data_IF_121994232185
#
_entry.id   IF_121994232185
#
_cell.length_a   1.000
_cell.length_b   1.000
_cell.length_c   1.000
_cell.angle_alpha   90.00
_cell.angle_beta   90.00
_cell.angle_gamma   90.00
#
_symmetry.space_group_name_H-M   'P 1'
#
loop_
_entity.id
_entity.type
_entity.pdbx_description
1 polymer ?
#
# COMPACT_ATOMS: atom_id res chain seq x y z
N UNK A 1 -22.51 -1.10 -0.69
CA UNK A 1 -21.20 -1.42 -0.01
C UNK A 1 -19.97 -0.63 0.12
N UNK A 2 -19.26 -1.05 1.19
CA UNK A 2 -18.12 0.05 1.62
C UNK A 2 -16.76 -1.13 1.32
N UNK A 3 -16.13 -1.19 0.44
CA UNK A 3 -14.93 -1.90 0.05
C UNK A 3 -13.60 -0.92 0.29
N UNK A 4 -12.84 -1.33 0.64
CA UNK A 4 -11.33 -0.02 1.02
C UNK A 4 -9.94 -0.76 1.21
N UNK A 5 -10.01 -0.22 0.15
CA UNK A 5 -8.37 -0.93 0.12
C UNK A 5 -7.28 0.03 0.82
N UNK A 6 -6.49 0.09 1.58
CA UNK A 6 -5.61 0.96 2.57
C UNK A 6 -4.08 0.33 2.00
N UNK A 7 -3.63 1.39 1.44
CA UNK A 7 -2.10 0.57 0.97
C UNK A 7 -1.27 1.14 1.98
N UNK A 8 -0.40 0.26 2.65
CA UNK A 8 0.80 0.06 3.58
C UNK A 8 2.48 -0.57 3.43
N UNK A 9 2.74 0.65 4.23
CA UNK A 9 4.19 0.10 4.27
C UNK A 9 4.99 0.16 5.44
N UNK A 10 6.52 0.39 5.88
CA UNK A 10 7.08 0.76 7.13
C UNK A 10 7.52 1.95 7.49
N UNK A 11 7.00 2.84 6.44
CA UNK A 11 7.07 4.61 6.36
C UNK A 11 6.17 5.00 7.86
N UNK A 12 6.53 6.50 8.12
CA UNK A 12 5.70 6.92 9.30
C UNK A 12 4.69 7.24 8.61
N UNK A 13 4.31 7.95 7.11
CA UNK A 13 3.41 8.28 6.36
C UNK A 13 1.75 6.97 6.42
N UNK A 14 2.52 5.89 6.37
CA UNK A 14 1.49 4.84 6.55
C UNK A 14 1.34 4.14 7.86
N UNK A 15 2.20 4.75 8.78
CA UNK A 15 1.58 4.21 10.11
C UNK A 15 0.66 5.67 10.37
N UNK A 16 0.45 6.81 10.00
CA UNK A 16 -0.51 7.65 10.02
C UNK A 16 -1.72 7.63 9.77
N UNK A 17 -1.59 7.24 8.45
CA UNK A 17 -2.97 6.70 7.69
C UNK A 17 -3.36 5.36 8.42
N UNK A 18 -3.05 4.64 9.02
CA UNK A 18 -3.59 3.52 9.70
C UNK A 18 -4.44 4.06 10.68
N UNK A 19 -3.40 4.71 11.68
CA UNK A 19 -4.20 5.46 12.87
C UNK A 19 -5.53 6.32 12.55
N UNK A 20 -5.28 7.14 11.62
CA UNK A 20 -6.10 8.06 10.96
C UNK A 20 -7.12 7.25 10.83
N UNK A 21 -7.42 6.26 9.81
CA UNK A 21 -8.25 5.14 9.29
C UNK A 21 -8.79 4.62 10.76
N UNK A 22 -8.44 3.71 11.54
CA UNK A 22 -8.90 3.03 12.73
C UNK A 22 -9.38 4.19 13.41
N UNK A 23 -9.05 5.38 13.75
CA UNK A 23 -10.00 6.47 14.62
C UNK A 23 -11.72 6.41 13.73
N UNK A 24 -11.16 7.04 12.34
CA UNK A 24 -12.51 7.27 11.37
C UNK A 24 -13.05 5.83 11.01
N UNK A 25 -13.06 4.71 11.34
CA UNK A 25 -13.55 4.01 11.29
C UNK A 25 -15.02 3.30 11.71
N UNK A 26 -15.21 3.73 12.30
CA UNK A 26 -16.55 3.40 13.58
C UNK A 26 -17.91 4.44 12.82
N UNK A 27 -17.28 5.50 11.82
CA UNK A 27 -17.81 6.19 10.95
C UNK A 27 -18.23 6.27 9.48
N UNK A 28 -17.16 5.35 9.32
CA UNK A 28 -17.04 4.92 7.72
C UNK A 28 -17.03 3.07 7.67
N UNK A 29 -17.71 2.55 8.38
CA UNK A 29 -17.75 1.59 9.14
C UNK A 29 -17.94 0.39 7.48
N UNK A 30 -16.83 0.13 7.29
CA UNK A 30 -16.24 -0.47 5.70
C UNK A 30 -17.17 -1.96 6.23
N UNK A 31 -17.43 -2.71 5.21
CA UNK A 31 -17.90 -3.70 4.84
C UNK A 31 -16.55 -4.82 5.00
N UNK A 32 -15.25 -4.39 4.09
CA UNK A 32 -14.65 -5.17 3.74
C UNK A 32 -13.19 -4.03 4.02
N UNK A 33 -12.50 -4.49 4.86
CA UNK A 33 -10.78 -3.89 4.65
C UNK A 33 -9.63 -4.21 3.93
N UNK A 34 -9.15 -4.39 2.83
CA UNK A 34 -7.87 -4.68 2.48
C UNK A 34 -6.73 -3.97 2.81
N UNK A 35 -5.49 -4.40 2.89
CA UNK A 35 -4.09 -3.85 3.76
C UNK A 35 -3.42 -4.65 2.42
N UNK A 36 -3.16 -3.72 1.83
CA UNK A 36 -2.19 -4.08 0.53
C UNK A 36 -0.49 -3.52 1.12
N UNK A 37 0.35 -4.17 0.68
CA UNK A 37 1.89 -3.83 0.87
C UNK A 37 1.98 -4.17 -0.79
N UNK A 38 2.68 -3.74 -1.28
CA UNK A 38 3.77 -3.75 -2.72
C UNK A 38 5.07 -3.27 -1.97
N UNK A 39 5.60 -4.48 -2.42
CA UNK A 39 7.21 -5.18 -2.46
C UNK A 39 8.00 -4.66 -3.89
N UNK A 40 8.59 -3.34 -3.39
CA UNK A 40 9.58 -3.00 -4.44
C UNK A 40 10.78 -3.80 -4.70
N UNK A 41 10.68 -4.59 -6.06
CA UNK A 41 12.39 -5.12 -6.20
C UNK A 41 13.78 -4.16 -5.90
N UNK A 42 14.15 -4.21 -5.30
CA UNK A 42 15.60 -3.25 -5.01
C UNK A 42 16.54 -3.41 -6.75
N UNK A 43 17.05 -2.12 -6.93
CA UNK A 43 17.71 -2.08 -8.24
C UNK A 43 17.05 -1.68 -9.23
N UNK A 44 15.74 -1.17 -9.39
CA UNK A 44 15.03 -1.34 -10.37
C UNK A 44 15.05 0.01 -10.89
N UNK A 45 14.91 0.92 -10.09
CA UNK A 45 15.13 2.78 -10.91
C UNK A 45 15.89 2.60 -11.88
N UNK A 46 16.80 2.16 -12.48
CA UNK A 46 16.87 2.16 -13.49
C UNK A 46 16.75 1.21 -14.97
N UNK A 47 15.71 0.08 -14.55
CA UNK A 47 15.29 -1.24 -15.05
C UNK A 47 13.60 -0.99 -15.55
N UNK A 48 13.08 -0.26 -14.49
CA UNK A 48 11.92 -0.18 -14.51
C UNK A 48 11.06 1.03 -15.82
N UNK A 49 12.46 1.54 -16.49
CA UNK A 49 12.07 2.12 -17.60
C UNK A 49 12.30 1.51 -19.09
N UNK A 50 13.03 0.02 -19.14
CA UNK A 50 13.36 -0.44 -20.04
C UNK A 50 12.71 -1.72 -20.03
N UNK A 51 12.09 -2.01 -19.61
CA UNK A 51 11.49 -3.88 -19.36
C UNK A 51 10.05 -3.68 -19.13
N UNK A 52 9.06 -4.03 -20.67
CA UNK A 52 8.21 -4.58 -20.77
C UNK A 52 7.35 -5.34 -19.02
N UNK A 53 6.26 -5.80 -19.90
CA UNK A 53 5.03 -6.15 -18.76
C UNK A 53 5.39 -8.17 -19.02
N UNK A 54 6.34 -8.39 -19.95
CA UNK A 54 6.44 -9.90 -20.17
C UNK A 54 7.90 -10.19 -19.35
N UNK A 55 9.02 -9.47 -19.25
CA UNK A 55 10.07 -9.18 -18.61
C UNK A 55 10.39 -9.23 -17.18
N UNK A 56 8.94 -8.71 -16.56
CA UNK A 56 8.55 -8.29 -15.57
C UNK A 56 8.08 -9.49 -14.92
N UNK A 57 6.94 -10.25 -15.86
CA UNK A 57 6.98 -11.84 -14.97
C UNK A 57 7.40 -12.95 -15.19
N UNK A 58 8.79 -12.69 -15.85
CA UNK A 58 10.01 -13.90 -16.05
C UNK A 58 10.95 -13.20 -14.91
N UNK A 59 11.38 -11.87 -14.49
CA UNK A 59 11.77 -11.60 -13.25
C UNK A 59 11.21 -12.19 -11.88
N UNK A 60 9.90 -11.85 -11.72
CA UNK A 60 8.86 -12.59 -10.64
C UNK A 60 9.33 -13.86 -10.70
N UNK A 61 9.18 -14.50 -11.87
CA UNK A 61 9.30 -16.25 -11.35
C UNK A 61 10.56 -16.48 -11.13
N UNK A 62 11.85 -15.69 -11.76
CA UNK A 62 13.51 -16.05 -11.07
C UNK A 62 13.52 -15.86 -10.09
N UNK A 63 12.94 -14.81 -9.45
CA UNK A 63 13.03 -14.55 -8.23
C UNK A 63 12.55 -15.56 -7.01
N UNK A 64 11.51 -15.74 -7.60
CA UNK A 64 10.55 -16.96 -6.67
C UNK A 64 11.65 -18.54 -6.01
N UNK A 65 11.45 -19.01 -5.06
CA UNK A 65 12.50 -19.74 -4.06
C UNK A 65 13.61 -19.11 -4.08
N UNK A 66 14.31 -17.79 -4.21
CA UNK A 66 15.73 -17.57 -3.89
C UNK A 66 15.58 -16.67 -2.49
N UNK A 67 16.11 -16.88 -1.89
CA UNK A 67 16.61 -16.14 -0.09
C UNK A 67 16.01 -14.56 -0.13
N UNK A 68 16.60 -14.04 -1.48
CA UNK A 68 15.65 -12.62 -1.68
C UNK A 68 14.46 -12.38 -1.57
N UNK A 69 13.70 -13.26 -2.03
CA UNK A 69 12.12 -13.31 -2.20
C UNK A 69 11.80 -13.90 -0.99
N UNK A 70 12.02 -15.09 -0.04
CA UNK A 70 12.12 -15.19 1.04
C UNK A 70 11.83 -13.73 2.31
N UNK A 71 13.36 -12.89 1.90
CA UNK A 71 13.25 -12.05 2.85
C UNK A 71 12.38 -11.01 2.65
N UNK A 72 11.73 -10.31 1.30
CA UNK A 72 10.85 -9.57 1.15
C UNK A 72 9.75 -10.07 1.47
N UNK A 73 9.29 -11.65 1.85
CA UNK A 73 7.76 -12.37 1.86
C UNK A 73 7.68 -11.77 3.36
N UNK A 74 9.19 -12.04 3.83
CA UNK A 74 9.38 -12.07 5.78
C UNK A 74 8.69 -10.32 6.24
N UNK A 75 9.15 -9.68 5.59
CA UNK A 75 9.13 -8.06 5.70
C UNK A 75 7.94 -7.17 5.42
N UNK A 76 6.96 -7.83 4.19
CA UNK A 76 5.66 -8.17 4.10
C UNK A 76 5.09 -8.74 5.06
N UNK A 77 5.05 -9.84 5.29
CA UNK A 77 4.03 -10.19 6.34
C UNK A 77 4.43 -9.61 7.79
N UNK A 78 5.32 -9.03 8.08
CA UNK A 78 5.84 -8.17 9.56
C UNK A 78 5.46 -7.28 9.60
N UNK A 79 5.08 -6.07 8.01
CA UNK A 79 4.05 -5.18 8.16
C UNK A 79 2.74 -5.56 8.02
N UNK A 80 2.04 -6.24 7.52
CA UNK A 80 0.43 -6.54 7.35
C UNK A 80 -0.10 -7.02 8.78
N UNK A 81 1.24 -8.08 9.46
CA UNK A 81 0.94 -8.37 11.12
C UNK A 81 0.70 -7.08 11.48
N UNK A 82 1.34 -6.19 11.71
CA UNK A 82 1.62 -5.34 12.52
C UNK A 82 0.21 -4.20 12.38
N UNK A 83 0.09 -4.03 10.97
CA UNK A 83 -1.45 -3.22 10.50
C UNK A 83 -2.39 -4.04 10.90
N UNK A 84 -2.70 -5.52 10.89
CA UNK A 84 -4.08 -6.24 11.14
C UNK A 84 -3.69 -5.88 12.59
N UNK A 85 -3.01 -5.92 13.42
CA UNK A 85 -2.90 -6.02 14.84
C UNK A 85 -3.69 -4.36 15.54
N UNK A 86 -3.24 -3.67 15.10
CA UNK A 86 -3.80 -2.09 15.04
C UNK A 86 -5.24 -2.29 14.79
N UNK A 87 -5.62 -2.48 13.64
CA UNK A 87 -6.72 -2.75 13.17
C UNK A 87 -7.70 -3.13 14.20
N UNK A 88 -7.09 -4.75 14.42
CA UNK A 88 -8.10 -5.60 15.78
C UNK A 88 -8.11 -4.48 16.71
N UNK A 89 -7.48 -4.17 17.51
CA UNK A 89 -7.07 -3.35 19.26
C UNK A 89 -8.54 -2.33 18.73
N UNK A 90 -8.67 -1.72 17.41
CA UNK A 90 -9.56 -0.49 17.40
C UNK A 90 -11.08 -1.16 16.95
N UNK A 91 -11.11 -2.46 17.19
CA UNK A 91 -12.56 -3.33 16.43
C UNK A 91 -12.99 -3.01 15.03
N UNK A 92 -11.85 -3.03 14.09
CA UNK A 92 -12.35 -3.13 12.92
C UNK A 92 -12.40 -4.17 12.26
N UNK A 93 -13.56 -4.84 11.82
CA UNK A 93 -13.52 -6.09 11.10
C UNK A 93 -13.40 -5.99 9.92
N UNK A 94 -13.66 -6.97 9.53
CA UNK A 94 -13.25 -7.61 8.00
C UNK A 94 -11.82 -7.18 7.09
N UNK A 95 -11.01 -7.29 8.18
CA UNK A 95 -9.90 -6.92 7.89
C UNK A 95 -9.29 -8.07 7.14
N UNK A 96 -8.55 -8.13 5.49
CA UNK A 96 -7.99 -8.97 4.51
C UNK A 96 -6.48 -8.11 4.59
N UNK A 97 -5.32 -9.34 3.92
CA UNK A 97 -4.17 -8.56 4.19
C UNK A 97 -3.72 -9.15 2.24
N UNK A 98 -3.09 -8.03 1.55
CA UNK A 98 -2.54 -8.59 0.21
C UNK A 98 -1.33 -8.03 0.32
N UNK A 99 -0.62 -8.96 -0.59
CA UNK A 99 0.67 -8.85 -1.21
C UNK A 99 1.26 -8.45 -2.47
N UNK A 100 1.38 -7.44 -3.09
CA UNK A 100 1.90 -7.59 -4.32
C UNK A 100 3.34 -7.16 -4.66
N UNK A 101 4.12 -7.39 -6.19
CA UNK A 101 5.31 -7.13 -6.12
C UNK A 101 5.45 -6.44 -7.36
N UNK A 102 5.95 -5.30 -7.60
CA UNK A 102 6.06 -3.86 -8.59
C UNK A 102 6.37 -2.83 -8.37
N UNK A 103 5.45 -2.23 -9.60
CA UNK A 103 5.69 -0.82 -9.11
C UNK A 103 4.75 -0.17 -8.46
N UNK A 104 4.74 0.31 -7.07
CA UNK A 104 3.80 0.44 -6.32
C UNK A 104 2.12 1.10 -6.70
N UNK A 105 2.64 2.35 -7.66
CA UNK A 105 1.35 3.00 -8.05
C UNK A 105 0.46 1.87 -8.98
N UNK A 106 0.77 1.32 -9.79
CA UNK A 106 0.45 0.13 -10.66
C UNK A 106 -0.64 -1.07 -10.28
N UNK A 107 0.45 -1.48 -9.10
CA UNK A 107 0.15 -2.60 -8.26
C UNK A 107 -1.18 -2.01 -7.05
N UNK A 108 -0.95 -0.70 -6.59
CA UNK A 108 -2.19 -0.23 -5.88
C UNK A 108 -3.52 -0.64 -6.48
N UNK A 109 -3.35 0.42 -7.71
CA UNK A 109 -4.54 0.41 -9.12
C UNK A 109 -5.59 -0.63 -9.56
N UNK A 110 -4.33 -1.66 -9.55
CA UNK A 110 -4.75 -2.76 -10.58
C UNK A 110 -5.44 -3.26 -9.30
N UNK A 111 -4.91 -3.65 -8.40
CA UNK A 111 -5.48 -4.48 -6.85
C UNK A 111 -6.76 -3.52 -6.55
N UNK A 112 -7.05 -2.68 -6.43
CA UNK A 112 -8.10 -1.51 -6.48
C UNK A 112 -9.25 -1.90 -7.44
N UNK A 113 -8.74 -1.86 -8.81
CA UNK A 113 -9.49 -2.58 -9.55
C UNK A 113 -10.00 -3.75 -10.03
N UNK A 114 -9.26 -4.78 -9.48
CA UNK A 114 -9.59 -6.24 -9.16
C UNK A 114 -10.05 -7.00 -8.16
N UNK A 115 -10.02 -6.05 -7.23
CA UNK A 115 -10.78 -6.60 -5.79
C UNK A 115 -12.55 -5.71 -5.86
N UNK A 116 -13.23 -4.63 -6.64
CA UNK A 116 -13.74 -3.71 -6.67
C UNK A 116 -13.95 -3.02 -5.52
N UNK A 117 -12.99 -2.65 -5.21
CA UNK A 117 -13.12 -1.44 -4.05
C UNK A 117 -13.52 0.01 -3.76
N UNK A 118 -14.15 0.57 -3.40
CA UNK A 118 -15.07 1.80 -3.32
C UNK A 118 -14.07 2.82 -3.09
N UNK A 119 -12.89 2.89 -2.64
CA UNK A 119 -11.99 3.51 -2.35
C UNK A 119 -10.68 3.27 -2.36
N UNK A 120 -10.03 3.97 -2.59
CA UNK A 120 -8.40 3.85 -1.88
C UNK A 120 -7.77 4.75 -0.96
N UNK A 121 -7.39 4.48 0.22
CA UNK A 121 -6.76 5.58 1.37
C UNK A 121 -5.00 5.05 1.06
N UNK A 122 -4.45 6.23 1.42
CA UNK A 122 -2.69 6.39 1.25
C UNK A 122 -2.32 7.12 2.01
N UNK A 123 -1.02 6.72 2.83
CA UNK A 123 -0.88 8.34 3.54
C UNK A 123 0.41 9.25 1.95
N UNK A 124 0.44 10.29 2.70
CA UNK A 124 0.60 11.30 1.29
C UNK A 124 1.97 11.75 1.22
N UNK A 125 2.36 10.64 2.62
CA UNK A 125 4.17 10.80 2.17
C UNK A 125 4.59 9.39 2.36
N UNK A 126 5.86 9.09 2.28
CA UNK A 126 6.76 7.69 2.04
C UNK A 126 8.30 8.72 2.79
N UNK A 127 9.40 7.65 2.46
CA UNK A 127 11.11 7.57 3.13
C UNK A 127 11.60 9.02 3.03
N UNK A 128 11.12 9.95 2.07
CA UNK A 128 11.67 10.79 1.35
C UNK A 128 10.87 12.11 1.39
N UNK A 129 10.61 13.19 2.65
CA UNK A 129 9.57 13.87 2.31
C UNK A 129 10.38 15.03 3.16
N UNK A 130 10.91 16.13 3.10
CA UNK A 130 10.44 16.84 3.27
C UNK A 130 9.14 17.55 3.81
N UNK A 131 8.88 18.27 5.00
CA UNK A 131 7.28 18.63 5.15
C UNK A 131 5.89 19.22 3.99
N UNK A 132 6.81 19.70 2.96
CA UNK A 132 6.27 20.70 1.59
C UNK A 132 5.63 19.94 0.44
N UNK A 133 5.99 18.76 0.29
CA UNK A 133 5.69 17.71 -0.62
C UNK A 133 5.07 16.55 -0.51
N UNK A 134 3.96 15.91 -1.10
CA UNK A 134 3.75 14.82 -1.45
C UNK A 134 4.28 13.73 -1.89
N UNK A 135 4.11 12.42 -1.19
CA UNK A 135 5.30 11.21 -1.72
C UNK A 135 4.76 11.38 -3.63
N UNK A 136 5.77 10.24 -4.31
CA UNK A 136 5.72 9.88 -5.60
C UNK A 136 4.59 9.16 -5.80
N UNK A 137 4.15 7.91 -4.91
CA UNK A 137 3.39 6.67 -4.82
C UNK A 137 2.19 7.40 -4.97
N UNK A 138 1.80 8.34 -3.56
CA UNK A 138 0.55 9.23 -3.44
C UNK A 138 0.08 9.92 -4.44
N UNK A 139 0.95 10.73 -5.10
CA UNK A 139 0.36 11.59 -6.12
C UNK A 139 0.45 10.73 -7.29
N UNK A 140 1.04 9.74 -7.52
CA UNK A 140 0.78 9.22 -9.10
C UNK A 140 -0.42 8.43 -8.62
N UNK A 141 -0.64 7.56 -7.94
CA UNK A 141 -1.99 7.11 -6.95
C UNK A 141 -3.54 8.52 -7.83
N UNK A 142 -3.11 9.55 -6.99
CA UNK A 142 -4.01 10.67 -7.03
C UNK A 142 -4.55 11.29 -8.63
N UNK A 143 -2.93 10.84 -9.06
CA UNK A 143 -3.18 11.37 -10.24
C UNK A 143 -4.19 10.62 -11.51
N UNK A 144 -3.65 9.64 -11.37
CA UNK A 144 -4.27 8.32 -12.26
C UNK A 144 -5.32 7.47 -12.00
N UNK A 145 -5.69 7.38 -10.83
CA UNK A 145 -7.05 6.02 -10.35
C UNK A 145 -8.57 6.81 -10.51
N UNK A 146 -8.92 6.36 -11.28
CA UNK A 146 -10.48 6.58 -11.40
C UNK A 146 -11.29 6.38 -10.13
N UNK A 147 -11.32 5.13 -9.25
CA UNK A 147 -11.49 5.44 -7.68
C UNK A 147 -11.08 6.61 -6.99
N UNK A 148 -11.99 6.55 -6.36
CA UNK A 148 -11.41 7.98 -4.96
C UNK A 148 -10.53 7.97 -4.23
N UNK A 149 -9.63 8.44 -4.03
CA UNK A 149 -8.40 8.90 -3.20
C UNK A 149 -8.72 9.34 -1.93
N UNK A 150 -8.39 8.80 -1.21
CA UNK A 150 -8.15 9.65 0.20
C UNK A 150 -6.75 9.39 0.77
N UNK A 151 -6.11 11.06 0.49
CA UNK A 151 -4.77 11.05 0.80
C UNK A 151 -4.77 11.59 2.37
N UNK A 152 -4.27 10.66 3.26
CA UNK A 152 -3.61 11.01 4.76
C UNK A 152 -2.85 11.90 4.88
N UNK A 153 -2.74 12.69 5.58
CA UNK A 153 -1.68 13.82 6.00
C UNK A 153 -0.98 13.36 7.05
N UNK A 154 0.20 13.26 6.93
CA UNK A 154 0.59 13.27 8.42
C UNK A 154 0.57 14.32 9.32
N UNK A 155 0.57 14.27 10.22
CA UNK A 155 0.14 15.66 11.33
C UNK A 155 1.68 15.70 11.80
N UNK A 156 2.35 17.11 11.13
CA UNK A 156 3.63 17.22 11.52
C UNK A 156 3.92 17.77 12.54
N UNK A 157 4.48 17.24 13.46
CA UNK A 157 4.83 16.51 15.00
C UNK A 157 5.64 18.33 14.71
N UNK A 158 5.67 19.32 15.13
CA UNK A 158 6.56 20.37 14.93
C UNK A 158 7.60 19.83 15.88
#
# INVERSE_FOLDING_TARGET
MKNILLAVDDTKGSKEAVSSFARACKCINPDRLILLHVEKLEGRSLIDGMLGDPEMATLKETLEGTDYKEALDRRAKRILDYYSKAMSENDVQGVETMVRVGHPADEIMQAAAEEGVDMIIIGSRGKRTSHLFMGSVSREVADRSEIPVLLVKSSGST
#
